data_IF_184711605509
#
_entry.id   IF_184711605509
#
_cell.length_a   1.000
_cell.length_b   1.000
_cell.length_c   1.000
_cell.angle_alpha   90.00
_cell.angle_beta   90.00
_cell.angle_gamma   90.00
#
_symmetry.space_group_name_H-M   'P 1'
#
loop_
_entity.id
_entity.type
_entity.pdbx_description
1 polymer ?
#
# COMPACT_ATOMS: atom_id res chain seq x y z
N UNK A 1 -14.78 -48.41 8.01
CA UNK A 1 -13.53 -47.93 8.68
C UNK A 1 -13.15 -46.98 7.79
N UNK A 2 -12.65 -47.49 6.06
CA UNK A 2 -11.31 -46.39 5.35
C UNK A 2 -12.15 -44.98 5.07
N UNK A 3 -13.51 -44.87 5.02
CA UNK A 3 -14.76 -43.78 4.85
C UNK A 3 -14.76 -42.69 6.37
N UNK A 4 -14.22 -43.30 7.69
CA UNK A 4 -14.58 -42.51 8.23
C UNK A 4 -12.98 -41.68 8.33
N UNK A 5 -11.98 -42.31 8.34
CA UNK A 5 -10.21 -41.79 8.07
C UNK A 5 -10.72 -40.70 7.08
N UNK A 6 -11.07 -41.20 5.68
CA UNK A 6 -11.24 -39.93 4.58
C UNK A 6 -11.91 -38.87 5.50
N UNK A 7 -12.96 -39.11 6.29
CA UNK A 7 -13.78 -37.73 7.01
C UNK A 7 -12.86 -37.00 7.89
N UNK A 8 -12.28 -37.50 8.50
CA UNK A 8 -11.38 -37.43 10.00
C UNK A 8 -10.09 -36.30 9.15
N UNK A 9 -9.51 -36.77 8.22
CA UNK A 9 -8.45 -36.10 7.72
C UNK A 9 -8.85 -35.04 6.65
N UNK A 10 -10.43 -35.19 5.74
CA UNK A 10 -10.81 -33.99 5.24
C UNK A 10 -11.31 -32.50 6.45
N UNK A 11 -11.66 -33.02 7.86
CA UNK A 11 -11.66 -32.17 8.87
C UNK A 11 -10.40 -31.59 9.07
N UNK A 12 -9.59 -32.02 9.30
CA UNK A 12 -8.57 -31.36 10.33
C UNK A 12 -7.71 -30.86 9.10
N UNK A 13 -7.93 -30.91 7.54
CA UNK A 13 -7.07 -29.89 6.84
C UNK A 13 -8.14 -28.65 6.78
N UNK A 14 -9.72 -28.52 7.24
CA UNK A 14 -10.16 -27.21 6.88
C UNK A 14 -9.57 -26.34 7.84
N UNK A 15 -9.18 -26.74 9.20
CA UNK A 15 -8.29 -26.11 10.20
C UNK A 15 -7.25 -24.97 9.65
N UNK A 16 -6.85 -25.65 9.00
CA UNK A 16 -5.18 -25.33 8.42
C UNK A 16 -5.35 -24.12 7.20
N UNK A 17 -6.44 -23.71 7.10
CA UNK A 17 -6.67 -22.71 5.44
C UNK A 17 -7.43 -21.41 6.52
N UNK A 18 -7.06 -20.71 7.55
CA UNK A 18 -6.93 -19.68 7.95
C UNK A 18 -6.37 -18.69 7.52
N UNK A 19 -6.39 -17.91 6.46
CA UNK A 19 -5.24 -17.15 6.01
C UNK A 19 -5.87 -15.85 6.78
N UNK A 20 -5.09 -15.05 7.49
CA UNK A 20 -5.36 -13.94 8.11
C UNK A 20 -5.04 -12.49 7.36
N UNK A 21 -6.29 -11.63 7.09
CA UNK A 21 -5.91 -9.98 7.03
C UNK A 21 -4.70 -9.72 7.18
N UNK A 22 -4.21 -9.13 6.20
CA UNK A 22 -2.84 -8.15 6.51
C UNK A 22 -3.29 -7.15 6.44
N UNK A 23 -3.37 -5.86 7.22
CA UNK A 23 -3.72 -4.42 7.08
C UNK A 23 -2.94 -3.57 7.28
N UNK A 24 -2.43 -2.76 6.62
CA UNK A 24 -1.12 -1.48 6.74
C UNK A 24 -1.90 -0.31 6.59
N UNK A 25 -2.09 0.58 7.65
CA UNK A 25 -2.40 2.00 7.88
C UNK A 25 -1.50 3.02 7.48
N UNK A 26 -1.58 4.01 6.94
CA UNK A 26 -0.28 4.74 7.12
C UNK A 26 -0.84 6.47 6.67
N UNK A 27 -0.41 6.88 7.51
CA UNK A 27 -0.69 8.43 7.80
C UNK A 27 0.51 9.32 7.23
N UNK A 28 0.24 9.54 6.13
CA UNK A 28 0.91 10.55 5.22
C UNK A 28 0.77 12.33 5.80
N UNK A 29 1.91 12.75 5.74
CA UNK A 29 1.88 13.94 5.63
C UNK A 29 2.96 14.54 4.11
N UNK A 30 2.75 15.82 3.42
CA UNK A 30 3.45 16.11 2.82
C UNK A 30 4.65 17.16 3.11
N UNK A 31 6.23 16.66 2.99
CA UNK A 31 6.89 17.56 3.40
C UNK A 31 7.35 18.88 2.53
N UNK A 32 7.17 18.34 1.65
CA UNK A 32 7.78 19.10 0.40
C UNK A 32 6.92 18.79 -0.86
N UNK A 33 6.55 19.73 -1.86
CA UNK A 33 5.88 19.55 -3.06
C UNK A 33 6.21 20.65 -4.35
N UNK A 34 6.81 20.45 -5.46
CA UNK A 34 6.47 20.85 -6.82
C UNK A 34 5.28 20.70 -7.72
N UNK A 35 5.06 22.05 -7.88
CA UNK A 35 3.63 21.77 -8.76
C UNK A 35 4.41 22.55 -10.15
N UNK A 36 4.10 22.23 -11.16
CA UNK A 36 3.72 22.75 -13.02
C UNK A 36 2.65 22.67 -13.65
N UNK A 37 2.02 23.72 -13.59
CA UNK A 37 0.63 23.77 -14.13
C UNK A 37 1.05 23.79 -15.82
N UNK A 38 0.22 23.00 -16.58
CA UNK A 38 0.09 22.96 -17.91
C UNK A 38 -1.09 23.84 -18.57
N UNK A 39 -2.38 23.86 -17.66
CA UNK A 39 -3.13 24.83 -17.78
C UNK A 39 -4.06 25.00 -16.03
N UNK A 40 -5.04 25.91 -16.01
CA UNK A 40 -6.22 24.96 -15.36
C UNK A 40 -6.49 24.18 -14.80
N UNK A 41 -6.60 22.92 -15.58
CA UNK A 41 -6.84 21.68 -15.32
C UNK A 41 -6.14 20.47 -15.59
N UNK A 42 -4.94 21.08 -15.36
CA UNK A 42 -3.48 19.71 -16.03
C UNK A 42 -2.33 20.42 -15.23
N UNK A 43 -2.16 19.40 -14.52
CA UNK A 43 -0.84 19.70 -13.53
C UNK A 43 0.00 18.31 -13.57
N UNK A 44 1.42 18.71 -13.37
CA UNK A 44 2.37 17.63 -13.00
C UNK A 44 2.81 17.93 -11.58
N UNK A 45 2.69 17.54 -10.19
CA UNK A 45 3.06 17.30 -8.97
C UNK A 45 4.39 15.88 -8.67
N UNK A 46 5.54 16.89 -8.38
CA UNK A 46 6.28 16.23 -7.45
C UNK A 46 6.31 16.20 -6.22
N UNK A 47 6.40 15.37 -5.07
CA UNK A 47 6.54 15.32 -3.89
C UNK A 47 7.49 14.90 -3.11
N UNK A 48 7.58 15.09 -1.62
CA UNK A 48 7.79 14.19 -0.49
C UNK A 48 7.28 14.74 0.26
N UNK A 49 7.21 13.11 0.81
CA UNK A 49 6.00 13.02 2.13
C UNK A 49 6.72 12.12 3.40
N UNK A 50 6.24 12.40 4.60
CA UNK A 50 6.54 11.54 5.37
C UNK A 50 5.62 10.93 6.04
N UNK A 51 5.55 9.88 6.65
CA UNK A 51 4.37 9.29 7.26
C UNK A 51 4.85 7.97 8.87
N UNK A 52 3.54 7.97 9.31
CA UNK A 52 3.33 7.11 10.46
C UNK A 52 2.60 5.96 10.00
N UNK A 53 3.14 4.89 10.14
CA UNK A 53 2.37 4.27 9.91
C UNK A 53 2.22 2.49 11.50
N UNK A 54 0.88 1.92 11.00
CA UNK A 54 0.87 0.99 12.40
C UNK A 54 0.51 -0.87 10.79
N UNK A 55 0.55 -1.35 11.67
CA UNK A 55 -0.27 -3.12 11.18
C UNK A 55 -0.86 -3.84 11.95
N UNK A 56 -1.77 -4.57 11.20
CA UNK A 56 -3.13 -5.08 12.39
C UNK A 56 -1.76 -6.35 12.77
N UNK A 57 -0.69 -6.41 12.88
CA UNK A 57 -0.16 -7.64 13.60
C UNK A 57 0.31 -6.63 15.32
N UNK A 58 0.06 -5.04 15.24
CA UNK A 58 0.64 -4.37 15.90
C UNK A 58 1.59 -3.66 16.32
N UNK A 59 2.68 -3.68 14.83
CA UNK A 59 3.68 -3.14 14.72
C UNK A 59 3.46 -1.56 13.90
N UNK A 60 4.78 -0.93 14.17
CA UNK A 60 4.15 0.46 13.97
C UNK A 60 5.71 1.24 13.40
N UNK A 61 5.79 2.66 13.00
CA UNK A 61 7.23 2.82 12.39
C UNK A 61 6.78 4.30 11.49
N UNK A 62 7.82 4.40 10.68
CA UNK A 62 7.68 5.22 10.39
C UNK A 62 8.09 5.46 8.53
N UNK A 63 7.74 6.04 7.77
CA UNK A 63 7.98 5.78 6.49
C UNK A 63 8.16 7.36 5.66
N UNK A 64 9.18 7.34 4.80
CA UNK A 64 9.14 8.44 3.62
C UNK A 64 9.31 8.03 2.38
N UNK A 65 8.76 8.71 1.33
CA UNK A 65 8.16 8.41 0.32
C UNK A 65 8.57 9.59 -0.62
N UNK A 66 8.57 9.41 -2.03
CA UNK A 66 8.54 10.37 -3.01
C UNK A 66 8.40 9.59 -4.02
N UNK A 67 7.30 11.11 -4.56
CA UNK A 67 6.15 10.55 -5.22
C UNK A 67 6.09 11.98 -6.51
N UNK A 68 5.04 11.32 -7.86
CA UNK A 68 4.61 12.21 -8.18
C UNK A 68 3.72 11.60 -8.91
N UNK A 69 2.82 12.98 -9.76
CA UNK A 69 1.54 12.51 -10.20
C UNK A 69 1.43 13.58 -11.20
N UNK A 70 1.09 13.20 -12.15
CA UNK A 70 -0.26 13.87 -13.54
C UNK A 70 -1.68 13.77 -12.98
N UNK A 71 -1.89 14.97 -13.35
CA UNK A 71 -3.47 15.00 -12.91
C UNK A 71 -4.08 16.33 -14.09
N UNK A 72 -5.85 15.48 -14.65
CA UNK A 72 -6.04 16.27 -15.99
C UNK A 72 -7.26 15.29 -15.73
N UNK A 73 -8.48 16.65 -15.80
CA UNK A 73 -9.77 16.53 -15.68
C UNK A 73 -10.26 15.82 -16.90
N UNK A 74 -9.82 16.08 -17.75
CA UNK A 74 -9.86 14.99 -19.01
C UNK A 74 -9.33 13.11 -19.48
N UNK A 75 -7.58 13.15 -18.91
CA UNK A 75 -6.93 12.21 -19.15
C UNK A 75 -7.21 11.35 -17.65
N UNK A 76 -7.41 11.83 -16.33
CA UNK A 76 -7.50 11.28 -15.26
C UNK A 76 -6.09 11.34 -14.16
N UNK A 77 -5.79 10.78 -13.43
CA UNK A 77 -4.49 11.11 -12.17
C UNK A 77 -3.71 9.52 -12.62
N UNK A 78 -2.78 10.13 -13.19
CA UNK A 78 -1.39 8.79 -13.26
C UNK A 78 -0.63 9.10 -12.08
N UNK A 79 -0.53 8.55 -11.28
CA UNK A 79 0.28 8.61 -9.64
C UNK A 79 1.42 7.27 -9.44
N UNK A 80 2.65 7.90 -9.10
CA UNK A 80 3.57 6.63 -8.78
C UNK A 80 4.19 7.68 -7.38
N UNK A 81 4.53 6.23 -6.78
CA UNK A 81 5.13 6.78 -5.44
C UNK A 81 6.00 5.50 -5.08
N UNK A 82 7.45 5.92 -4.04
CA UNK A 82 8.26 5.06 -4.00
C UNK A 82 8.61 5.60 -2.38
N UNK A 83 8.64 4.50 -1.56
CA UNK A 83 8.19 4.25 -0.13
C UNK A 83 9.28 3.38 0.85
N UNK A 84 10.50 4.01 1.69
CA UNK A 84 10.53 3.28 2.64
C UNK A 84 10.47 3.28 3.87
N UNK A 85 10.09 2.37 4.53
CA UNK A 85 9.44 2.20 6.07
C UNK A 85 10.51 1.62 6.87
N UNK A 86 10.45 1.77 8.14
CA UNK A 86 11.11 1.22 9.18
C UNK A 86 10.49 1.21 10.44
N UNK A 87 10.57 0.04 11.58
CA UNK A 87 9.93 -0.05 12.76
C UNK A 87 10.96 0.40 13.87
N UNK A 88 10.98 -0.05 14.55
CA UNK A 88 11.27 -0.23 16.09
C UNK A 88 12.35 -0.51 16.42
N UNK A 89 12.45 -2.00 15.43
CA UNK A 89 13.56 -2.78 15.75
C UNK A 89 14.10 -2.88 13.99
N UNK A 90 14.23 -1.51 13.97
CA UNK A 90 14.93 -1.31 12.63
C UNK A 90 14.74 -2.02 11.04
N UNK A 91 13.60 -3.02 11.36
CA UNK A 91 12.75 -4.14 10.23
C UNK A 91 12.62 -2.92 9.46
N UNK A 92 12.79 -3.45 8.30
CA UNK A 92 12.37 -1.95 6.79
C UNK A 92 11.71 -2.84 5.63
N UNK A 93 10.53 -2.26 4.88
CA UNK A 93 10.27 -2.63 4.02
C UNK A 93 10.27 -1.41 2.93
N UNK A 94 9.89 -1.89 1.79
CA UNK A 94 9.85 -0.90 0.42
C UNK A 94 8.61 -1.55 -0.02
N UNK A 95 7.56 -0.25 -0.34
CA UNK A 95 6.75 -0.33 -1.42
C UNK A 95 6.88 0.38 -2.45
N UNK A 96 5.81 -0.05 -3.59
CA UNK A 96 5.38 1.28 -3.94
C UNK A 96 4.10 1.36 -4.06
N UNK A 97 3.27 2.54 -4.63
CA UNK A 97 2.15 2.63 -4.58
C UNK A 97 1.96 3.34 -6.32
N UNK A 98 0.94 2.73 -6.82
CA UNK A 98 0.67 3.59 -8.49
C UNK A 98 -0.79 3.17 -8.16
N UNK A 99 -1.40 4.48 -8.80
CA UNK A 99 -3.12 4.64 -9.13
C UNK A 99 -2.97 5.07 -10.57
N UNK A 100 -3.52 4.63 -11.42
CA UNK A 100 -3.66 4.73 -12.95
C UNK A 100 -5.32 4.95 -13.01
N UNK A 101 -5.56 6.76 -13.06
CA UNK A 101 -7.07 6.07 -13.40
C UNK A 101 -8.04 6.82 -14.45
N UNK A 102 -8.67 6.46 -15.54
CA UNK A 102 -9.24 6.89 -16.41
C UNK A 102 -9.99 7.98 -16.37
N UNK A 103 -10.57 8.09 -15.27
CA UNK A 103 -11.45 8.55 -14.50
C UNK A 103 -11.35 9.15 -12.68
N UNK A 104 -11.64 10.28 -12.03
CA UNK A 104 -11.45 10.52 -11.26
C UNK A 104 -11.63 10.15 -10.09
N UNK A 105 -13.03 9.35 -10.36
CA UNK A 105 -14.05 8.48 -9.15
C UNK A 105 -13.14 7.49 -8.42
N UNK A 106 -12.77 6.53 -9.35
CA UNK A 106 -12.37 5.30 -8.84
C UNK A 106 -11.24 5.28 -8.01
N UNK A 107 -11.07 6.01 -6.97
CA UNK A 107 -10.63 6.35 -6.05
C UNK A 107 -9.50 4.80 -4.98
N UNK A 108 -9.22 4.13 -5.42
CA UNK A 108 -8.40 2.74 -5.33
C UNK A 108 -7.10 2.51 -5.86
N UNK A 109 -5.79 2.61 -5.87
CA UNK A 109 -4.55 2.08 -5.89
C UNK A 109 -4.40 0.82 -6.18
N UNK A 110 -2.93 0.48 -6.34
CA UNK A 110 -2.64 -0.31 -5.91
C UNK A 110 -1.29 0.18 -4.94
N UNK A 111 -0.82 -1.06 -4.16
CA UNK A 111 0.40 -1.05 -3.17
C UNK A 111 0.95 -2.03 -3.60
N UNK A 112 2.22 -2.05 -3.84
CA UNK A 112 3.38 -3.49 -4.28
C UNK A 112 4.51 -3.47 -3.09
N UNK A 113 4.25 -4.67 -2.22
CA UNK A 113 5.82 -4.84 -1.62
C UNK A 113 6.87 -5.21 -2.75
N UNK A 114 7.80 -4.00 -2.82
CA UNK A 114 9.43 -4.46 -3.30
C UNK A 114 10.19 -4.92 -2.57
N UNK A 115 10.37 -4.51 -1.59
CA UNK A 115 11.75 -5.79 -0.44
C UNK A 115 11.20 -5.70 0.92
N UNK A 116 11.55 -6.22 1.54
CA UNK A 116 11.66 -5.57 3.12
C UNK A 116 12.79 -6.81 3.48
N UNK A 117 13.23 -6.80 4.70
CA UNK A 117 13.84 -7.54 5.74
C UNK A 117 13.17 -7.55 7.55
N UNK A 118 13.60 -8.37 8.58
CA UNK A 118 13.62 -9.17 9.56
C UNK A 118 12.08 -10.06 9.41
N UNK A 119 11.18 -9.28 9.69
CA UNK A 119 9.49 -9.78 9.71
C UNK A 119 8.75 -9.53 8.49
N UNK A 120 9.51 -8.25 7.59
CA UNK A 120 8.67 -8.25 6.54
C UNK A 120 9.47 -8.48 5.46
N UNK A 121 9.86 -9.81 5.65
CA UNK A 121 10.68 -10.50 3.99
C UNK A 121 9.62 -10.94 3.36
N UNK A 122 9.01 -10.29 2.86
CA UNK A 122 7.86 -10.54 1.85
C UNK A 122 7.87 -9.56 0.55
N UNK A 123 7.76 -10.22 -0.73
CA UNK A 123 8.62 -9.74 -1.98
C UNK A 123 7.21 -10.23 -3.20
N UNK A 124 6.84 -8.68 -3.64
CA UNK A 124 5.61 -8.98 -4.82
C UNK A 124 4.38 -9.22 -4.73
N UNK A 125 4.18 -9.24 -2.99
CA UNK A 125 2.87 -8.63 -2.41
C UNK A 125 2.05 -7.39 -3.27
N UNK A 126 0.90 -7.61 -3.97
CA UNK A 126 0.44 -6.67 -4.41
C UNK A 126 -1.24 -6.45 -3.38
N UNK A 127 -1.50 -4.98 -3.02
CA UNK A 127 -2.67 -4.86 -2.19
C UNK A 127 -3.45 -3.56 -2.25
N UNK A 128 -4.39 -3.74 -2.61
CA UNK A 128 -5.28 -2.43 -3.00
C UNK A 128 -5.36 -1.42 -1.58
N UNK A 129 -5.61 -0.10 -2.11
CA UNK A 129 -5.60 0.75 -1.11
C UNK A 129 -6.39 1.71 -1.61
N UNK A 130 -7.10 2.40 -0.43
CA UNK A 130 -7.86 3.45 -0.61
C UNK A 130 -7.40 4.58 0.09
N UNK A 131 -7.40 5.66 -0.46
CA UNK A 131 -6.94 6.93 0.72
C UNK A 131 -8.34 7.93 1.20
N UNK A 132 -8.09 8.26 2.44
CA UNK A 132 -9.09 8.75 3.21
C UNK A 132 -8.92 10.00 3.54
N UNK A 133 -9.10 11.16 3.34
CA UNK A 133 -9.03 12.20 3.63
C UNK A 133 -9.28 12.78 5.13
N UNK A 134 -8.37 12.86 5.84
CA UNK A 134 -8.95 13.40 7.43
C UNK A 134 -9.18 14.79 6.90
N UNK A 135 -10.50 15.11 7.45
CA UNK A 135 -11.23 16.86 7.58
C UNK A 135 -11.01 17.24 8.97
#
# INVERSE_FOLDING_TARGET
>A
MKFILLIITFYFNINLLYAETYNLNIYFKFDDREVFDFSEDEKYIQFKASANWEDSKGDYGVMFCLGHMYSSKTAGTDFKGYCDAENQENDKFWLNFSRKSDDMDVGVGTSKFIKGTGKYKIYGINCPYAVKFLR
#
